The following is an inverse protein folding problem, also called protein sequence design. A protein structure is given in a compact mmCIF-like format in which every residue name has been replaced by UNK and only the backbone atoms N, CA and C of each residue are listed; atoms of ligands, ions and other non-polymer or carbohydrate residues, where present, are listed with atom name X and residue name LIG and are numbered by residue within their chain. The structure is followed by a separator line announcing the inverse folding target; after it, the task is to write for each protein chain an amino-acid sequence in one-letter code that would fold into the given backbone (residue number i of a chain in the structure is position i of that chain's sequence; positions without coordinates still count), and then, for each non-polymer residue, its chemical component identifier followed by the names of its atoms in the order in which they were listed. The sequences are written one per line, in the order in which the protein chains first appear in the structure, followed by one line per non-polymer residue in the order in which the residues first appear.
data_IF_034524247123
#
_entry.id   IF_034524247123
#
_cell.length_a   1.000
_cell.length_b   1.000
_cell.length_c   1.000
_cell.angle_alpha   90.00
_cell.angle_beta   90.00
_cell.angle_gamma   90.00
#
_symmetry.space_group_name_H-M   'P 1'
#
loop_
_entity.id
_entity.type
_entity.pdbx_description
1 polymer ?
#
# COMPACT_ATOMS: atom_id res chain seq x y z
N UNK A 1 36.00 -24.55 44.66
CA UNK A 1 34.98 -24.20 43.82
C UNK A 1 34.85 -23.37 42.62
N UNK A 2 35.89 -23.74 41.65
CA UNK A 2 36.26 -23.18 40.42
C UNK A 2 34.84 -24.06 39.46
N UNK A 3 34.44 -24.94 39.38
CA UNK A 3 33.29 -25.44 38.83
C UNK A 3 32.11 -24.94 39.30
N UNK A 4 31.46 -24.67 40.48
CA UNK A 4 30.43 -24.10 40.75
C UNK A 4 30.52 -22.70 40.04
N UNK A 5 31.32 -21.78 40.51
CA UNK A 5 31.12 -20.48 39.43
C UNK A 5 30.86 -21.23 37.89
N UNK A 6 31.73 -21.48 37.56
CA UNK A 6 31.76 -22.09 35.91
C UNK A 6 30.05 -22.68 35.71
N UNK A 7 29.71 -23.40 36.54
CA UNK A 7 28.48 -23.65 36.17
C UNK A 7 27.54 -22.34 35.63
N UNK A 8 27.68 -21.62 37.08
CA UNK A 8 26.50 -20.65 37.19
C UNK A 8 26.60 -19.16 35.76
N UNK A 9 28.49 -19.40 35.67
CA UNK A 9 28.17 -18.38 34.94
C UNK A 9 28.00 -18.86 33.10
N UNK A 10 27.90 -20.25 33.20
CA UNK A 10 27.60 -21.11 32.16
C UNK A 10 25.95 -20.92 31.55
N UNK A 11 25.52 -20.78 33.16
CA UNK A 11 23.74 -20.80 33.49
C UNK A 11 23.30 -19.32 32.94
N UNK A 12 23.80 -18.07 33.55
CA UNK A 12 23.35 -16.68 33.19
C UNK A 12 23.86 -16.89 31.40
N UNK A 13 25.03 -17.21 31.41
CA UNK A 13 25.45 -16.97 29.74
C UNK A 13 23.99 -17.46 28.66
N UNK A 14 23.75 -18.87 29.08
CA UNK A 14 22.12 -19.38 28.53
C UNK A 14 21.12 -18.48 28.74
N UNK A 15 20.79 -18.56 30.15
CA UNK A 15 19.67 -17.56 29.99
C UNK A 15 20.07 -16.23 29.45
N UNK A 16 20.75 -15.04 29.55
CA UNK A 16 21.10 -14.26 28.29
C UNK A 16 20.60 -14.35 27.14
N UNK A 17 21.01 -15.06 26.45
CA UNK A 17 21.18 -15.66 25.02
C UNK A 17 19.73 -16.26 24.56
N UNK A 18 18.84 -16.83 25.81
CA UNK A 18 17.67 -17.39 25.65
C UNK A 18 17.00 -16.01 25.68
N UNK A 19 16.70 -15.27 26.57
CA UNK A 19 15.85 -13.68 26.51
C UNK A 19 16.52 -13.12 25.12
N UNK A 20 17.98 -12.67 24.80
CA UNK A 20 18.25 -12.23 23.41
C UNK A 20 17.21 -12.71 22.47
N UNK A 21 16.75 -14.25 21.95
CA UNK A 21 16.27 -14.46 21.28
C UNK A 21 14.86 -14.63 21.22
N UNK A 22 14.29 -14.49 22.82
CA UNK A 22 12.81 -14.46 22.45
C UNK A 22 12.53 -12.83 22.51
N UNK A 23 13.41 -12.20 22.91
CA UNK A 23 13.11 -10.54 22.35
C UNK A 23 13.52 -10.28 20.81
N UNK A 24 14.12 -10.91 20.50
CA UNK A 24 14.14 -10.73 18.51
C UNK A 24 12.89 -11.48 17.90
N UNK A 25 12.45 -12.66 18.79
CA UNK A 25 11.72 -13.28 18.14
C UNK A 25 10.19 -12.72 17.99
N UNK A 26 10.22 -11.97 19.42
CA UNK A 26 8.88 -11.03 19.96
C UNK A 26 8.74 -9.20 19.07
N UNK A 27 10.09 -8.84 18.94
CA UNK A 27 9.95 -7.91 17.81
C UNK A 27 10.07 -8.14 16.26
N UNK A 28 10.63 -9.05 15.86
CA UNK A 28 10.22 -9.62 14.13
C UNK A 28 8.34 -9.86 14.31
N UNK A 29 7.60 -10.37 15.41
CA UNK A 29 6.94 -11.10 15.51
C UNK A 29 5.89 -9.70 15.35
N UNK A 30 6.16 -8.62 16.48
CA UNK A 30 5.33 -7.44 15.84
C UNK A 30 5.20 -6.61 15.12
N UNK A 31 6.42 -6.55 14.32
CA UNK A 31 6.91 -5.54 12.90
C UNK A 31 6.19 -6.56 11.48
N UNK A 32 6.40 -8.35 11.74
CA UNK A 32 5.22 -8.47 10.75
C UNK A 32 3.87 -8.30 10.79
N UNK A 33 3.65 -8.52 12.42
CA UNK A 33 2.06 -8.20 12.76
C UNK A 33 1.46 -6.99 12.52
N UNK A 34 2.28 -5.81 12.60
CA UNK A 34 1.63 -4.40 11.94
C UNK A 34 1.94 -4.48 10.59
N UNK A 35 3.19 -5.21 10.02
CA UNK A 35 3.20 -5.60 8.37
C UNK A 35 1.99 -5.62 7.67
N UNK A 36 1.62 -7.02 8.44
CA UNK A 36 0.53 -8.11 7.98
C UNK A 36 -1.11 -7.12 8.11
N UNK A 37 -1.38 -6.38 9.77
CA UNK A 37 -2.39 -5.46 9.29
C UNK A 37 -2.55 -4.62 8.80
N UNK A 38 -1.24 -3.42 8.07
CA UNK A 38 -1.22 -3.20 6.85
C UNK A 38 -1.79 -3.21 5.24
N UNK A 39 -1.12 -4.29 5.14
CA UNK A 39 -1.39 -5.06 4.16
C UNK A 39 -2.47 -5.35 3.85
N UNK A 40 -3.03 -6.27 4.81
CA UNK A 40 -4.55 -6.68 4.81
C UNK A 40 -5.43 -5.38 4.80
N UNK A 41 -5.72 -3.97 5.64
CA UNK A 41 -6.10 -3.25 5.43
C UNK A 41 -5.79 -2.31 3.83
N UNK A 42 -4.60 -2.91 3.55
CA UNK A 42 -4.73 -1.46 2.18
C UNK A 42 -5.08 -2.63 1.25
N UNK A 43 -5.50 -3.51 1.35
CA UNK A 43 -5.71 -4.59 0.13
C UNK A 43 -7.23 -4.51 0.05
N UNK A 44 -8.13 -4.37 1.58
CA UNK A 44 -9.16 -3.93 1.35
C UNK A 44 -9.72 -2.86 0.87
N UNK A 45 -8.78 -1.74 1.26
CA UNK A 45 -9.45 -0.27 1.15
C UNK A 45 -9.17 -0.13 -0.78
N UNK A 46 -7.80 -0.89 -1.34
CA UNK A 46 -8.04 -1.33 -2.65
C UNK A 46 -8.45 -1.39 -3.52
N UNK A 47 -9.46 -2.63 -2.56
CA UNK A 47 -11.07 -3.28 -3.30
C UNK A 47 -12.07 -2.11 -3.37
N UNK A 48 -12.06 -1.37 -2.31
CA UNK A 48 -13.43 -0.51 -2.16
C UNK A 48 -13.24 0.79 -2.61
N UNK A 49 -11.79 1.02 -2.77
CA UNK A 49 -11.28 2.06 -3.97
C UNK A 49 -11.77 1.70 -5.25
N UNK A 50 -13.24 1.88 -5.76
CA UNK A 50 -13.88 1.29 -6.82
C UNK A 50 -12.49 2.52 -8.08
N UNK A 51 -11.97 2.05 -8.64
CA UNK A 51 -11.06 3.11 -9.51
C UNK A 51 -12.05 3.62 -10.26
N UNK A 52 -11.68 5.20 -10.29
CA UNK A 52 -12.92 5.99 -11.18
C UNK A 52 -12.83 5.66 -12.99
N UNK A 53 -13.86 4.30 -12.86
CA UNK A 53 -13.68 4.15 -14.20
C UNK A 53 -13.55 5.89 -15.32
N UNK A 54 -12.72 5.27 -16.20
CA UNK A 54 -12.76 6.67 -16.74
C UNK A 54 -14.03 6.52 -17.69
N UNK A 55 -14.93 7.40 -17.49
CA UNK A 55 -16.21 7.87 -18.30
C UNK A 55 -15.71 7.95 -19.76
N UNK A 56 -15.39 6.95 -20.46
CA UNK A 56 -15.60 6.81 -22.24
C UNK A 56 -17.04 7.36 -22.49
N UNK A 57 -17.13 8.44 -22.91
CA UNK A 57 -18.29 8.71 -23.88
C UNK A 57 -17.92 8.30 -24.92
N UNK A 58 -18.96 6.70 -24.82
CA UNK A 58 -19.47 6.07 -26.47
C UNK A 58 -20.16 7.33 -27.11
N UNK A 59 -19.46 7.24 -28.21
CA UNK A 59 -20.09 8.18 -29.29
C UNK A 59 -21.44 7.29 -29.91
N UNK A 60 -22.51 7.55 -29.45
CA UNK A 60 -23.79 7.31 -29.42
C UNK A 60 -23.08 6.79 -31.46
N UNK A 61 -24.15 5.45 -31.69
CA UNK A 61 -23.86 4.55 -32.98
C UNK A 61 -25.09 5.25 -33.80
N UNK A 62 -24.85 6.32 -34.01
CA UNK A 62 -26.12 7.28 -34.94
C UNK A 62 -26.20 8.99 -34.61
N UNK A 63 -24.86 9.47 -33.35
CA UNK A 63 -24.49 10.90 -33.63
C UNK A 63 -23.92 10.74 -35.10
N UNK A 64 -23.76 10.93 -35.83
CA UNK A 64 -22.95 11.16 -37.06
C UNK A 64 -21.60 12.32 -36.22
N UNK A 65 -20.18 12.18 -36.81
CA UNK A 65 -19.69 13.19 -35.91
C UNK A 65 -20.05 14.73 -36.38
N UNK A 66 -20.31 15.60 -35.27
CA UNK A 66 -20.36 17.17 -35.32
C UNK A 66 -19.16 17.85 -35.86
N UNK A 67 -19.86 17.85 -37.13
CA UNK A 67 -18.42 18.64 -38.01
C UNK A 67 -18.21 19.48 -36.87
N UNK A 68 -17.15 19.49 -36.74
CA UNK A 68 -16.37 20.62 -35.61
C UNK A 68 -16.30 22.45 -36.52
N UNK A 69 -17.54 22.86 -36.47
CA UNK A 69 -16.92 24.54 -36.94
C UNK A 69 -16.86 25.50 -36.68
N UNK A 70 -15.30 25.69 -37.10
CA UNK A 70 -14.85 26.97 -36.71
C UNK A 70 -15.08 27.95 -37.57
N UNK A 71 -15.52 29.32 -36.87
CA UNK A 71 -15.87 30.49 -37.88
C UNK A 71 -15.09 31.67 -36.97
N UNK A 72 -14.68 32.58 -38.23
CA UNK A 72 -14.51 33.78 -37.21
C UNK A 72 -15.75 34.93 -37.66
N UNK A 73 -16.33 35.45 -36.31
CA UNK A 73 -17.19 36.40 -37.11
C UNK A 73 -16.75 37.87 -36.95
N UNK A 74 -15.75 38.36 -37.17
CA UNK A 74 -15.43 39.39 -36.56
C UNK A 74 -14.72 40.29 -35.56
N UNK A 75 -15.55 39.23 -34.18
CA UNK A 75 -15.07 40.13 -32.95
C UNK A 75 -14.59 38.98 -31.77
N UNK A 76 -14.36 37.73 -32.61
CA UNK A 76 -14.01 36.48 -32.31
C UNK A 76 -13.82 35.22 -32.85
N UNK A 77 -13.27 34.28 -32.78
CA UNK A 77 -13.48 32.79 -33.20
C UNK A 77 -14.66 31.88 -32.32
N UNK A 78 -15.15 31.33 -32.96
CA UNK A 78 -16.26 30.75 -32.36
C UNK A 78 -16.12 29.31 -32.71
N UNK A 79 -16.04 28.20 -32.15
CA UNK A 79 -16.16 26.87 -32.07
C UNK A 79 -17.37 26.35 -31.63
N UNK A 80 -18.03 25.66 -32.76
CA UNK A 80 -19.27 24.61 -32.32
C UNK A 80 -18.43 23.02 -32.08
N UNK A 81 -19.00 22.60 -30.77
CA UNK A 81 -18.41 21.01 -30.83
C UNK A 81 -19.92 20.30 -31.08
#
# INVERSE_FOLDING_TARGET
MQSIRSVLFTAVAITITLAAFVFTASLALALTGIAAVVAIGSAIAARLNLKPARATARPTSGAAPREMRIWNDGRGTIIDL
#
